data_IF_923778663569
#
_entry.id   IF_923778663569
#
_cell.length_a   1.000
_cell.length_b   1.000
_cell.length_c   1.000
_cell.angle_alpha   90.00
_cell.angle_beta   90.00
_cell.angle_gamma   90.00
#
_symmetry.space_group_name_H-M   'P 1'
#
loop_
_entity.id
_entity.type
_entity.pdbx_description
1 polymer ?
#
# COMPACT_ATOMS: atom_id res chain seq x y z
N UNK A 1 -35.57 -67.74 -26.88
CA UNK A 1 -35.75 -66.46 -27.82
C UNK A 1 -36.98 -66.33 -27.24
N UNK A 2 -37.13 -65.14 -26.72
CA UNK A 2 -38.09 -64.02 -26.72
C UNK A 2 -37.63 -62.54 -27.43
N UNK A 3 -38.87 -61.91 -28.25
CA UNK A 3 -39.15 -60.58 -29.11
C UNK A 3 -38.47 -59.52 -27.96
N UNK A 4 -37.82 -58.40 -28.68
CA UNK A 4 -37.44 -57.56 -28.17
C UNK A 4 -39.07 -56.48 -28.81
N UNK A 5 -39.54 -55.59 -28.07
CA UNK A 5 -40.49 -54.76 -28.84
C UNK A 5 -39.95 -53.21 -28.55
N UNK A 6 -39.58 -52.64 -29.49
CA UNK A 6 -38.88 -51.15 -29.66
C UNK A 6 -40.07 -50.18 -29.36
N UNK A 7 -40.19 -49.65 -28.44
CA UNK A 7 -40.77 -48.51 -28.03
C UNK A 7 -39.96 -46.90 -28.51
N UNK A 8 -40.91 -46.93 -29.76
CA UNK A 8 -40.14 -45.22 -30.07
C UNK A 8 -41.01 -44.44 -29.50
N UNK A 9 -40.17 -43.41 -27.94
CA UNK A 9 -41.06 -42.34 -27.94
C UNK A 9 -40.58 -41.17 -28.77
N UNK A 10 -41.65 -40.26 -29.84
CA UNK A 10 -41.28 -39.25 -30.19
C UNK A 10 -41.01 -37.99 -29.13
N UNK A 11 -39.63 -37.71 -29.15
CA UNK A 11 -39.36 -36.13 -28.40
C UNK A 11 -39.51 -35.45 -29.14
N UNK A 12 -40.54 -34.57 -28.59
CA UNK A 12 -41.13 -33.27 -29.52
C UNK A 12 -40.11 -32.44 -29.16
N UNK A 13 -39.03 -31.90 -29.89
CA UNK A 13 -38.39 -30.43 -29.43
C UNK A 13 -38.76 -29.02 -29.74
N UNK A 14 -39.55 -28.52 -28.29
CA UNK A 14 -39.72 -27.17 -28.66
C UNK A 14 -38.25 -26.53 -28.78
N UNK A 15 -38.38 -26.08 -29.69
CA UNK A 15 -37.52 -24.77 -29.81
C UNK A 15 -37.56 -23.42 -29.61
N UNK A 16 -37.49 -23.19 -28.13
CA UNK A 16 -37.59 -21.62 -27.43
C UNK A 16 -36.58 -21.09 -28.14
N UNK A 17 -37.29 -20.00 -28.87
CA UNK A 17 -36.44 -18.79 -29.80
C UNK A 17 -35.95 -18.02 -28.56
N UNK A 18 -34.86 -18.30 -28.21
CA UNK A 18 -34.25 -17.04 -27.32
C UNK A 18 -33.42 -15.94 -28.14
N UNK A 19 -34.78 -15.07 -28.12
CA UNK A 19 -33.89 -13.42 -28.49
C UNK A 19 -32.53 -13.46 -27.91
N UNK A 20 -31.20 -13.06 -28.67
CA UNK A 20 -30.36 -12.44 -27.81
C UNK A 20 -31.04 -11.12 -27.21
N UNK A 21 -31.14 -11.15 -25.68
CA UNK A 21 -31.10 -9.79 -24.92
C UNK A 21 -30.24 -9.13 -25.83
N UNK A 22 -30.31 -7.90 -26.20
CA UNK A 22 -29.15 -7.04 -26.76
C UNK A 22 -28.08 -7.01 -25.91
N UNK A 23 -27.03 -7.37 -25.94
CA UNK A 23 -25.65 -6.50 -24.89
C UNK A 23 -25.85 -5.48 -24.66
N UNK A 24 -26.62 -4.65 -23.59
CA UNK A 24 -26.41 -3.53 -23.57
C UNK A 24 -24.71 -3.18 -23.55
N UNK A 25 -24.36 -2.10 -25.34
CA UNK A 25 -23.24 -2.19 -25.30
C UNK A 25 -22.77 -1.32 -23.86
N UNK A 26 -21.78 -1.79 -23.71
CA UNK A 26 -21.02 -1.24 -22.32
C UNK A 26 -20.56 -0.20 -22.85
N UNK A 27 -20.89 1.01 -22.96
CA UNK A 27 -20.96 2.47 -22.89
C UNK A 27 -19.25 2.52 -22.50
N UNK A 28 -18.76 3.37 -23.48
CA UNK A 28 -17.00 3.76 -23.47
C UNK A 28 -16.72 3.63 -22.13
N UNK A 29 -15.92 2.33 -21.84
CA UNK A 29 -14.94 2.15 -20.68
C UNK A 29 -15.20 3.16 -19.64
N UNK A 30 -16.02 1.91 -18.45
CA UNK A 30 -16.07 2.84 -17.72
C UNK A 30 -14.78 3.08 -16.76
N UNK A 31 -14.48 4.49 -16.75
CA UNK A 31 -13.01 4.42 -15.78
C UNK A 31 -13.30 3.80 -14.73
N UNK A 32 -12.09 3.04 -14.43
CA UNK A 32 -11.71 2.54 -13.07
C UNK A 32 -11.53 3.17 -11.89
N UNK A 33 -12.09 2.57 -11.27
CA UNK A 33 -12.57 3.26 -9.93
C UNK A 33 -11.55 2.96 -8.82
N UNK A 34 -10.82 3.80 -8.08
CA UNK A 34 -10.01 3.44 -6.97
C UNK A 34 -10.17 4.12 -5.40
N UNK A 35 -10.22 3.44 -4.35
CA UNK A 35 -9.87 3.98 -3.37
C UNK A 35 -9.00 4.41 -2.76
N UNK A 36 -8.62 5.48 -1.88
CA UNK A 36 -7.40 6.13 -1.84
C UNK A 36 -7.71 6.04 -0.44
N UNK A 37 -6.69 5.12 0.52
CA UNK A 37 -7.58 5.75 2.07
C UNK A 37 -6.02 7.27 2.85
N UNK A 38 -6.52 7.71 3.53
CA UNK A 38 -5.69 9.01 3.97
C UNK A 38 -5.57 10.28 2.72
N UNK A 39 -6.21 10.14 1.57
CA UNK A 39 -6.63 10.98 0.60
C UNK A 39 -6.45 12.69 1.43
N UNK A 40 -6.63 13.24 2.26
CA UNK A 40 -6.88 14.72 2.74
C UNK A 40 -5.95 15.55 2.65
N UNK A 41 -4.53 14.59 2.41
CA UNK A 41 -3.23 15.49 2.59
C UNK A 41 -2.26 14.75 2.05
N UNK A 42 -1.01 15.10 1.72
CA UNK A 42 0.29 14.54 1.29
C UNK A 42 0.17 13.88 -0.06
N UNK A 43 0.88 12.55 0.15
CA UNK A 43 0.76 11.94 -0.94
C UNK A 43 -0.45 11.31 -1.62
N UNK A 44 -1.54 10.83 -0.35
CA UNK A 44 -2.76 10.67 -1.02
C UNK A 44 -3.82 11.26 -1.49
N UNK A 45 -3.67 12.98 -1.29
CA UNK A 45 -4.26 13.88 -1.76
C UNK A 45 -3.42 14.30 -3.45
N UNK A 46 -2.36 14.45 -3.28
CA UNK A 46 -1.91 14.54 -4.58
C UNK A 46 -2.18 13.26 -5.28
N UNK A 47 -1.83 11.87 -5.42
CA UNK A 47 -2.29 10.68 -6.11
C UNK A 47 -4.30 11.00 -6.43
N UNK A 48 -4.70 11.01 -5.58
CA UNK A 48 -6.82 11.49 -5.99
C UNK A 48 -6.74 12.61 -6.70
N UNK A 49 -5.88 13.93 -6.50
CA UNK A 49 -5.98 14.88 -7.52
C UNK A 49 -5.41 14.36 -9.10
N UNK A 50 -4.23 13.29 -9.43
CA UNK A 50 -3.72 13.57 -10.11
C UNK A 50 -4.10 12.74 -10.80
N UNK A 51 -4.45 11.39 -10.80
CA UNK A 51 -5.61 10.19 -10.95
C UNK A 51 -7.05 10.86 -11.48
N UNK A 52 -7.48 11.95 -10.82
CA UNK A 52 -8.96 12.40 -11.12
C UNK A 52 -8.74 13.24 -12.48
N UNK A 53 -7.71 14.05 -12.05
CA UNK A 53 -7.23 15.05 -13.33
C UNK A 53 -7.03 13.97 -14.47
N UNK A 54 -6.33 12.60 -14.77
CA UNK A 54 -6.57 11.98 -15.67
C UNK A 54 -7.41 11.56 -16.34
N UNK A 55 -8.78 11.22 -15.37
CA UNK A 55 -9.83 10.83 -15.76
C UNK A 55 -10.75 9.69 -14.89
N UNK A 56 -9.75 8.99 -14.18
CA UNK A 56 -9.88 7.70 -13.33
C UNK A 56 -10.76 8.16 -12.26
N UNK A 57 -12.01 7.50 -11.61
CA UNK A 57 -12.71 7.49 -10.63
C UNK A 57 -12.48 7.35 -9.51
N UNK A 58 -11.67 8.56 -8.11
CA UNK A 58 -11.02 8.43 -6.96
C UNK A 58 -12.15 8.43 -6.18
N UNK A 59 -12.82 7.49 -5.18
CA UNK A 59 -12.70 7.30 -3.62
C UNK A 59 -11.90 8.19 -2.62
N UNK A 60 -11.90 9.09 -1.94
CA UNK A 60 -10.98 9.98 -1.36
C UNK A 60 -11.64 9.41 -0.08
N UNK A 61 -10.72 8.73 1.02
CA UNK A 61 -10.62 7.95 2.38
C UNK A 61 -10.32 9.63 3.27
N UNK A 62 -10.90 9.81 4.09
CA UNK A 62 -10.86 11.26 4.88
C UNK A 62 -11.89 11.05 5.99
N UNK A 63 -10.78 11.97 7.51
CA UNK A 63 -11.73 11.74 8.82
C UNK A 63 -12.68 13.03 9.04
N UNK A 64 -11.89 14.30 8.55
CA UNK A 64 -12.45 15.39 8.92
C UNK A 64 -13.53 16.11 8.23
N UNK A 65 -14.65 16.28 8.48
CA UNK A 65 -15.81 16.67 7.46
C UNK A 65 -15.17 18.20 6.76
N UNK A 66 -14.21 18.30 7.19
CA UNK A 66 -13.70 19.88 6.10
C UNK A 66 -12.80 19.53 5.10
N UNK A 67 -11.97 18.44 5.04
CA UNK A 67 -11.73 17.52 4.45
C UNK A 67 -12.38 16.91 3.18
N UNK A 68 -13.44 16.13 3.98
CA UNK A 68 -13.95 15.86 2.88
C UNK A 68 -15.32 16.81 2.00
N UNK A 69 -15.54 17.90 2.38
CA UNK A 69 -15.87 18.52 1.79
C UNK A 69 -15.06 19.42 0.76
N UNK A 70 -13.72 19.35 1.03
CA UNK A 70 -12.81 19.94 0.28
C UNK A 70 -12.26 19.06 -0.95
N UNK A 71 -12.51 17.48 -0.88
CA UNK A 71 -12.10 16.28 -1.30
C UNK A 71 -13.32 16.44 -2.49
N UNK A 72 -14.60 16.91 -1.99
CA UNK A 72 -15.90 16.56 -2.98
C UNK A 72 -16.12 17.77 -4.16
N UNK A 73 -14.83 18.71 -4.08
CA UNK A 73 -14.97 20.33 -4.92
C UNK A 73 -14.12 19.45 -6.00
N UNK A 74 -13.50 18.69 -5.96
CA UNK A 74 -12.53 18.18 -7.24
C UNK A 74 -13.22 17.26 -7.93
N UNK A 75 -13.46 17.38 -9.57
CA UNK A 75 -14.02 16.39 -10.26
C UNK A 75 -13.33 15.24 -10.04
N UNK A 76 -14.18 14.23 -10.62
CA UNK A 76 -14.27 12.75 -10.44
C UNK A 76 -13.65 12.41 -8.96
N UNK A 77 -13.97 13.11 -8.52
CA UNK A 77 -13.22 12.43 -6.59
C UNK A 77 -14.73 12.35 -5.50
N UNK A 78 -14.98 11.67 -5.29
CA UNK A 78 -15.92 11.03 -4.23
C UNK A 78 -15.34 11.28 -2.98
N UNK A 79 -15.36 11.67 -1.65
CA UNK A 79 -15.07 11.73 -0.56
C UNK A 79 -15.81 10.67 0.17
N UNK A 80 -14.85 9.79 1.24
CA UNK A 80 -15.84 8.73 1.92
C UNK A 80 -15.05 9.38 3.05
N UNK A 81 -16.21 9.07 3.99
CA UNK A 81 -15.90 8.76 5.67
C UNK A 81 -14.99 7.79 5.98
N UNK A 82 -14.18 7.32 6.01
CA UNK A 82 -13.22 6.37 6.80
C UNK A 82 -11.97 6.48 7.48
N UNK A 83 -12.04 5.71 8.95
CA UNK A 83 -10.87 5.80 9.43
C UNK A 83 -10.17 4.45 9.85
N UNK A 84 -9.49 4.04 8.78
CA UNK A 84 -8.54 2.21 8.85
C UNK A 84 -8.32 2.21 10.31
N UNK A 85 -8.76 2.34 11.84
CA UNK A 85 -8.78 2.15 13.05
C UNK A 85 -10.55 2.14 13.24
N UNK A 86 -11.56 2.26 12.55
CA UNK A 86 -12.86 1.69 12.74
C UNK A 86 -13.78 0.99 11.90
N UNK A 87 -14.07 0.02 12.33
CA UNK A 87 -14.45 -1.17 11.69
C UNK A 87 -15.70 -0.73 11.36
N UNK A 88 -16.36 0.01 11.97
CA UNK A 88 -17.79 0.65 11.40
C UNK A 88 -17.47 1.66 10.43
N UNK A 89 -16.60 2.49 10.11
CA UNK A 89 -16.72 3.60 9.21
C UNK A 89 -15.90 2.56 8.27
N UNK A 90 -14.80 1.59 7.95
CA UNK A 90 -14.83 0.51 6.74
C UNK A 90 -16.06 0.13 5.83
N UNK A 91 -17.16 -0.71 7.34
CA UNK A 91 -18.27 -1.17 6.69
C UNK A 91 -19.32 -0.37 5.97
N UNK A 92 -19.20 0.89 6.48
CA UNK A 92 -19.94 1.63 5.67
C UNK A 92 -19.41 2.43 4.42
N UNK A 93 -18.17 2.45 4.24
CA UNK A 93 -17.71 2.59 2.77
C UNK A 93 -17.72 1.48 1.83
N UNK A 94 -17.62 0.26 2.33
CA UNK A 94 -17.66 -0.65 1.52
C UNK A 94 -19.03 -0.78 0.71
N UNK A 95 -20.37 -0.40 1.69
CA UNK A 95 -21.28 -0.86 1.52
C UNK A 95 -21.74 0.82 0.44
N UNK A 96 -21.03 2.20 0.36
CA UNK A 96 -21.11 2.84 -0.11
C UNK A 96 -21.14 2.61 -1.59
N UNK A 97 -19.77 2.31 -2.15
CA UNK A 97 -18.51 1.93 -2.88
C UNK A 97 -19.41 1.00 -3.71
N UNK A 98 -20.03 -0.19 -2.85
CA UNK A 98 -20.99 -1.54 -3.53
C UNK A 98 -22.64 -0.35 -4.07
N UNK A 99 -23.16 0.43 -3.46
CA UNK A 99 -24.21 1.38 -3.74
C UNK A 99 -24.26 1.85 -5.20
N UNK A 100 -22.77 2.48 -5.15
CA UNK A 100 -22.53 3.19 -6.76
C UNK A 100 -22.58 2.73 -7.86
N UNK A 101 -22.34 1.31 -7.10
CA UNK A 101 -22.31 0.46 -8.93
C UNK A 101 -21.11 0.48 -9.69
N UNK A 102 -20.17 1.45 -9.65
CA UNK A 102 -18.88 1.11 -10.30
C UNK A 102 -18.01 0.58 -10.06
N UNK A 103 -17.75 -0.28 -9.20
CA UNK A 103 -17.35 -2.06 -9.16
C UNK A 103 -15.71 -1.08 -8.50
N UNK A 104 -14.77 -1.46 -8.09
CA UNK A 104 -13.63 -1.24 -7.86
C UNK A 104 -12.48 -2.02 -8.20
N UNK A 105 -11.41 -1.28 -8.98
CA UNK A 105 -10.26 -1.72 -9.37
C UNK A 105 -9.04 -1.72 -8.84
N UNK A 106 -8.90 -0.48 -7.36
CA UNK A 106 -8.12 -0.43 -7.14
C UNK A 106 -8.15 0.00 -5.81
N UNK A 107 -7.37 -0.40 -4.80
CA UNK A 107 -7.08 0.47 -2.94
C UNK A 107 -5.80 0.49 -3.29
N UNK A 108 -5.61 1.48 -2.80
CA UNK A 108 -4.19 2.67 -2.08
C UNK A 108 -4.41 2.77 -0.79
N UNK A 109 -3.62 1.91 -0.37
CA UNK A 109 -3.62 1.69 1.10
C UNK A 109 -2.58 3.03 1.74
N UNK A 110 -3.08 4.26 1.67
CA UNK A 110 -1.60 5.63 2.21
C UNK A 110 -2.11 5.88 3.51
N UNK A 111 -3.11 5.68 4.04
CA UNK A 111 -3.33 5.84 5.54
C UNK A 111 -1.94 5.74 6.58
N UNK A 112 -1.38 6.48 6.82
CA UNK A 112 -0.34 6.47 7.96
C UNK A 112 0.45 7.67 9.03
N UNK A 113 1.02 7.20 10.07
CA UNK A 113 0.93 8.30 11.09
C UNK A 113 3.02 7.61 11.22
N UNK A 114 3.73 8.57 11.95
CA UNK A 114 4.91 8.53 12.30
C UNK A 114 4.66 9.01 13.56
N UNK A 115 5.31 9.04 15.22
CA UNK A 115 5.93 8.67 16.50
C UNK A 115 6.92 8.22 16.34
N UNK A 116 8.00 9.71 16.74
CA UNK A 116 9.50 9.48 17.06
C UNK A 116 9.43 9.02 18.66
N UNK A 117 9.61 8.00 19.05
CA UNK A 117 10.00 7.89 20.61
C UNK A 117 11.45 6.61 20.95
N UNK A 118 12.09 5.89 21.20
CA UNK A 118 13.10 5.82 21.41
C UNK A 118 12.72 4.82 22.42
N UNK A 119 13.01 3.54 21.70
CA UNK A 119 12.31 2.17 21.55
C UNK A 119 12.66 1.59 23.20
N UNK A 120 13.51 2.10 24.07
CA UNK A 120 13.33 1.22 25.47
C UNK A 120 12.60 2.07 26.63
N UNK A 121 12.52 3.82 25.94
CA UNK A 121 11.04 4.74 26.63
C UNK A 121 9.91 5.05 25.84
N UNK A 122 9.85 4.05 24.90
CA UNK A 122 8.50 4.81 23.92
C UNK A 122 7.49 3.88 24.99
N UNK A 123 6.40 4.19 25.01
CA UNK A 123 4.77 4.47 25.53
C UNK A 123 4.43 3.02 24.64
N UNK A 124 3.90 1.86 25.41
CA UNK A 124 3.63 0.50 24.70
C UNK A 124 2.23 1.11 23.92
N UNK A 125 1.45 2.49 24.31
CA UNK A 125 0.21 3.00 23.64
C UNK A 125 0.49 3.82 22.93
N UNK A 126 1.78 4.39 21.93
CA UNK A 126 1.87 4.54 20.94
C UNK A 126 2.44 3.64 19.92
N UNK A 127 3.09 3.02 20.45
CA UNK A 127 3.65 1.24 19.82
C UNK A 127 1.82 0.83 18.86
N UNK A 128 1.12 0.64 19.61
CA UNK A 128 -0.04 -0.04 19.54
C UNK A 128 -0.99 0.74 18.51
N UNK A 129 -0.62 2.10 18.90
CA UNK A 129 -1.65 3.28 17.81
C UNK A 129 -1.37 3.01 16.18
N UNK A 130 0.48 3.28 16.75
CA UNK A 130 0.87 3.35 15.69
C UNK A 130 0.69 2.26 14.38
N UNK A 131 0.78 1.04 15.40
CA UNK A 131 0.18 -0.41 14.63
C UNK A 131 -1.31 -0.45 14.20
N UNK A 132 -1.73 -0.27 15.12
CA UNK A 132 -3.55 -0.08 14.40
C UNK A 132 -3.71 1.07 13.50
N UNK A 133 -3.13 2.29 13.07
CA UNK A 133 -3.36 3.06 11.63
C UNK A 133 -2.43 1.84 10.38
N UNK A 134 -0.75 2.25 10.83
CA UNK A 134 0.08 1.29 9.87
C UNK A 134 -0.07 0.00 9.15
N UNK A 135 -0.32 -0.73 10.23
CA UNK A 135 -0.44 -2.33 9.92
C UNK A 135 -1.75 -2.98 9.87
N UNK A 136 -2.43 -2.86 11.43
CA UNK A 136 -3.81 -3.31 10.81
C UNK A 136 -5.01 -2.42 10.22
N UNK A 137 -4.64 -0.93 10.00
CA UNK A 137 -5.54 -0.56 9.21
C UNK A 137 -5.26 -1.19 7.41
N UNK A 138 -4.29 -1.23 7.28
CA UNK A 138 -3.59 -1.89 6.07
C UNK A 138 -4.52 -2.42 5.50
N UNK A 139 -4.49 -4.10 6.63
CA UNK A 139 -5.03 -5.43 6.57
C UNK A 139 -6.86 -5.51 6.63
N UNK A 140 -7.42 -4.37 7.34
CA UNK A 140 -8.73 -3.76 8.03
C UNK A 140 -9.70 -3.73 6.10
N UNK A 141 -8.40 -2.84 5.87
CA UNK A 141 -9.15 -1.81 4.40
C UNK A 141 -8.86 -3.02 3.64
N UNK A 142 -7.65 -3.82 3.14
CA UNK A 142 -7.75 -4.90 2.36
C UNK A 142 -8.43 -5.93 2.19
N UNK A 143 -9.05 -6.49 3.61
CA UNK A 143 -9.76 -7.68 3.83
C UNK A 143 -10.98 -7.32 3.21
N UNK A 144 -11.72 -6.21 3.58
CA UNK A 144 -12.94 -5.52 3.63
C UNK A 144 -13.07 -5.54 2.24
N UNK A 145 -12.17 -4.67 1.29
CA UNK A 145 -12.51 -4.80 -0.14
C UNK A 145 -11.97 -5.64 -1.05
N UNK A 146 -11.56 -6.64 -0.38
CA UNK A 146 -11.02 -7.91 -1.06
C UNK A 146 -12.39 -8.57 -1.98
N UNK A 147 -13.49 -8.58 -1.57
CA UNK A 147 -14.28 -9.16 -2.39
C UNK A 147 -14.25 -8.58 -3.97
N UNK A 148 -14.80 -6.82 -3.83
CA UNK A 148 -14.46 -6.45 -5.28
C UNK A 148 -13.72 -5.99 -6.44
N UNK A 149 -12.53 -6.56 -5.21
CA UNK A 149 -10.87 -6.06 -6.26
C UNK A 149 -10.50 -7.79 -6.74
N UNK A 150 -10.74 -8.88 -6.48
CA UNK A 150 -11.19 -10.02 -6.97
C UNK A 150 -11.94 -9.74 -7.95
N UNK A 151 -13.11 -9.42 -7.62
CA UNK A 151 -14.42 -9.55 -8.88
C UNK A 151 -13.74 -8.84 -9.96
N UNK A 152 -12.81 -7.66 -9.88
CA UNK A 152 -12.24 -6.73 -10.67
C UNK A 152 -10.81 -7.26 -11.43
N UNK A 153 -10.58 -7.79 -10.83
CA UNK A 153 -9.50 -8.85 -10.80
C UNK A 153 -7.67 -7.35 -10.96
N UNK A 154 -8.43 -7.07 -9.94
CA UNK A 154 -7.63 -5.51 -9.65
C UNK A 154 -6.02 -5.43 -8.86
N UNK A 155 -6.16 -4.20 -7.90
CA UNK A 155 -5.22 -3.95 -7.85
C UNK A 155 -4.90 -3.51 -6.95
N UNK A 156 -3.92 -3.60 -5.22
CA UNK A 156 -4.12 -3.48 -4.14
C UNK A 156 -2.08 -3.03 -4.26
N UNK A 157 -2.55 -1.71 -3.96
CA UNK A 157 -1.07 -0.65 -3.49
C UNK A 157 -0.87 -0.11 -2.21
N UNK A 158 -0.04 -0.90 -1.39
CA UNK A 158 0.43 -0.34 -0.38
C UNK A 158 1.63 0.57 -0.05
N UNK A 159 1.25 2.15 0.46
CA UNK A 159 2.23 2.67 0.93
C UNK A 159 2.88 2.07 2.08
N UNK A 160 4.26 1.99 1.62
CA UNK A 160 5.59 1.62 2.55
C UNK A 160 6.16 2.58 3.15
N UNK A 161 7.67 2.28 3.14
CA UNK A 161 8.53 3.50 3.03
C UNK A 161 10.01 2.98 3.34
N UNK A 162 10.76 4.04 2.14
CA UNK A 162 12.17 3.02 2.73
C UNK A 162 12.89 2.88 4.04
N UNK A 163 11.85 3.33 4.88
CA UNK A 163 11.94 3.10 6.22
C UNK A 163 11.45 1.81 6.36
N UNK A 164 11.08 0.84 5.97
CA UNK A 164 10.34 -0.73 5.69
C UNK A 164 11.64 -1.99 5.02
N UNK A 165 12.71 -1.13 4.47
CA UNK A 165 14.22 -1.52 4.19
C UNK A 165 15.00 -0.77 5.26
N UNK A 166 15.10 0.43 5.22
CA UNK A 166 16.09 0.82 6.67
C UNK A 166 15.35 0.73 7.73
N UNK A 167 16.69 -0.16 8.22
CA UNK A 167 16.88 -0.18 9.94
C UNK A 167 18.25 0.12 10.76
N UNK A 168 18.24 0.54 11.90
CA UNK A 168 18.91 1.97 12.99
C UNK A 168 19.66 3.07 11.60
N UNK A 169 20.11 3.64 12.37
CA UNK A 169 21.32 4.91 12.01
C UNK A 169 20.25 6.24 12.54
N UNK A 170 18.93 6.02 12.69
CA UNK A 170 17.98 7.28 13.13
C UNK A 170 17.64 6.99 15.04
N UNK A 171 18.05 7.59 15.61
CA UNK A 171 17.39 7.50 16.82
C UNK A 171 15.52 7.76 16.90
N UNK A 172 14.79 7.24 18.01
CA UNK A 172 13.29 7.20 18.02
C UNK A 172 12.48 6.73 16.92
N UNK A 173 13.11 6.15 15.72
CA UNK A 173 12.71 6.57 14.63
C UNK A 173 11.79 4.31 14.54
N UNK A 174 12.45 3.78 15.53
CA UNK A 174 12.34 2.38 15.80
C UNK A 174 11.31 1.55 15.26
N UNK A 175 9.94 2.15 16.25
CA UNK A 175 8.56 2.20 16.38
C UNK A 175 8.25 2.11 14.80
N UNK A 176 8.23 3.58 14.04
CA UNK A 176 8.36 3.76 12.93
C UNK A 176 8.73 2.47 11.79
N UNK A 177 9.59 2.27 11.71
CA UNK A 177 11.04 1.55 11.02
C UNK A 177 9.97 -0.42 10.99
N UNK A 178 9.85 -0.29 12.15
CA UNK A 178 8.85 -1.94 12.74
C UNK A 178 7.81 -1.78 11.89
N UNK A 179 6.94 -0.59 11.97
CA UNK A 179 5.13 -0.74 10.88
C UNK A 179 5.48 -0.89 10.18
N UNK A 180 6.74 -0.27 9.17
CA UNK A 180 6.51 -0.40 7.58
C UNK A 180 7.46 -1.78 7.02
N UNK A 181 8.27 -2.46 7.99
CA UNK A 181 8.76 -3.51 7.36
C UNK A 181 7.80 -4.83 8.01
N UNK A 182 6.83 -4.49 8.50
CA UNK A 182 5.54 -5.09 8.82
C UNK A 182 5.08 -5.14 7.65
N UNK A 183 4.71 -3.75 6.69
CA UNK A 183 3.92 -3.54 5.96
C UNK A 183 4.68 -4.12 4.40
N UNK A 184 6.08 -4.19 4.38
CA UNK A 184 6.60 -5.31 3.14
C UNK A 184 6.20 -6.59 3.26
N UNK A 185 6.35 -7.29 4.29
CA UNK A 185 6.03 -8.58 4.42
C UNK A 185 4.82 -9.06 4.44
N UNK A 186 3.79 -8.14 4.81
CA UNK A 186 2.38 -8.23 4.17
C UNK A 186 2.24 -8.17 3.21
N UNK A 187 2.38 -7.14 2.36
CA UNK A 187 2.48 -6.77 0.91
C UNK A 187 2.93 -8.31 -0.30
N UNK A 188 3.85 -8.73 0.36
CA UNK A 188 4.70 -9.87 -0.10
C UNK A 188 4.35 -11.10 -0.37
N UNK A 189 3.50 -11.39 1.09
CA UNK A 189 2.64 -12.54 1.20
C UNK A 189 1.35 -12.49 0.85
N UNK A 190 1.02 -10.90 0.73
CA UNK A 190 -0.55 -11.00 0.02
C UNK A 190 -0.23 -10.49 -1.94
N UNK A 191 0.44 -10.43 -2.17
CA UNK A 191 1.24 -10.57 -4.01
C UNK A 191 1.00 -11.99 -3.85
N UNK A 192 1.73 -13.08 -3.26
CA UNK A 192 1.60 -14.56 -3.62
C UNK A 192 0.15 -15.06 -3.42
N UNK A 193 -0.71 -15.08 -2.58
CA UNK A 193 -2.07 -15.51 -2.18
C UNK A 193 -2.89 -14.71 -3.02
N UNK A 194 -2.43 -13.15 -3.49
CA UNK A 194 -3.49 -12.74 -4.34
C UNK A 194 -3.95 -13.16 -6.11
N UNK A 195 -2.46 -13.60 -5.99
CA UNK A 195 -1.97 -14.19 -7.59
C UNK A 195 -2.87 -14.79 -8.66
N UNK A 196 -3.72 -15.53 -7.71
CA UNK A 196 -4.44 -17.28 -7.89
C UNK A 196 -5.62 -16.47 -8.40
N UNK A 197 -6.07 -15.27 -8.08
CA UNK A 197 -7.17 -14.33 -8.32
C UNK A 197 -6.95 -13.24 -9.41
N UNK A 198 -5.99 -13.36 -10.12
CA UNK A 198 -5.54 -12.56 -11.18
C UNK A 198 -4.96 -10.56 -10.44
N UNK A 199 -5.23 -10.41 -9.08
CA UNK A 199 -4.99 -10.00 -8.41
C UNK A 199 -3.57 -9.32 -7.92
N UNK A 200 -2.81 -8.26 -8.58
CA UNK A 200 -2.17 -7.78 -8.75
C UNK A 200 -1.24 -6.62 -7.18
N UNK A 201 -0.27 -7.08 -6.26
CA UNK A 201 -0.69 -6.28 -5.24
C UNK A 201 1.27 -5.68 -5.34
N UNK A 202 1.34 -4.20 -4.95
CA UNK A 202 2.40 -3.27 -4.93
C UNK A 202 2.68 -2.66 -3.52
N UNK A 203 3.76 -2.39 -3.32
CA UNK A 203 4.42 -2.02 -2.51
C UNK A 203 5.31 -0.35 -2.94
N UNK A 204 4.80 0.05 -2.77
CA UNK A 204 5.38 2.13 -3.19
C UNK A 204 6.16 2.03 -1.61
N UNK A 205 8.10 2.37 -2.09
CA UNK A 205 8.53 2.67 -0.60
C UNK A 205 8.85 4.08 -1.08
N UNK A 206 8.29 5.23 -0.33
CA UNK A 206 9.09 6.56 -0.75
C UNK A 206 9.88 6.74 0.17
N UNK A 207 10.58 7.59 -0.50
CA UNK A 207 11.61 8.07 0.46
C UNK A 207 11.04 9.66 0.80
N UNK A 208 12.10 10.79 1.18
CA UNK A 208 11.48 11.91 1.97
C UNK A 208 10.64 13.01 0.76
N UNK A 209 9.35 13.27 0.91
CA UNK A 209 8.77 13.74 0.37
C UNK A 209 8.04 14.54 0.84
N UNK A 210 7.38 15.61 0.39
CA UNK A 210 6.49 16.56 0.94
C UNK A 210 5.36 15.99 1.16
N UNK A 211 4.96 15.72 2.74
CA UNK A 211 3.64 15.36 3.27
C UNK A 211 3.61 15.84 4.68
N UNK A 212 1.95 15.43 4.78
CA UNK A 212 1.39 16.06 6.23
C UNK A 212 2.32 15.09 7.32
N UNK A 213 2.75 14.21 6.92
CA UNK A 213 3.43 13.22 7.78
C UNK A 213 4.57 13.81 9.09
N UNK A 214 5.07 14.46 8.35
CA UNK A 214 6.23 15.35 9.08
C UNK A 214 5.75 15.86 9.88
N UNK A 215 4.99 17.31 9.37
CA UNK A 215 4.24 18.23 10.58
C UNK A 215 3.00 18.10 11.59
N UNK A 216 2.40 16.45 11.04
CA UNK A 216 1.57 16.07 11.89
C UNK A 216 1.96 15.32 13.50
N UNK A 217 3.24 14.94 13.02
CA UNK A 217 4.39 13.97 13.89
C UNK A 217 4.99 15.27 14.86
N UNK A 218 5.20 16.50 14.44
CA UNK A 218 6.14 17.14 14.82
C UNK A 218 4.64 17.92 15.95
N UNK A 219 3.93 17.87 15.43
CA UNK A 219 2.36 18.71 16.21
C UNK A 219 1.78 17.62 17.41
N UNK A 220 2.33 16.52 17.18
CA UNK A 220 2.20 15.58 18.36
C UNK A 220 3.38 15.58 19.56
N UNK A 221 4.41 15.33 18.77
CA UNK A 221 5.85 15.68 19.81
C UNK A 221 5.90 16.70 20.64
N UNK A 222 4.95 18.41 20.15
CA UNK A 222 4.71 19.45 20.93
C UNK A 222 3.97 18.90 21.91
N UNK A 223 2.66 18.82 21.51
CA UNK A 223 1.63 19.03 21.87
C UNK A 223 1.94 17.47 23.88
N UNK A 224 2.86 16.64 23.62
CA UNK A 224 2.73 15.49 24.49
C UNK A 224 4.21 15.91 25.36
N UNK A 225 4.94 17.17 25.02
CA UNK A 225 6.38 17.41 25.16
C UNK A 225 6.41 18.10 27.25
N UNK A 226 5.45 18.42 27.59
CA UNK A 226 5.20 18.30 28.84
C UNK A 226 5.16 17.60 29.84
N UNK A 227 4.60 16.04 29.17
CA UNK A 227 4.15 14.97 29.63
C UNK A 227 5.15 13.85 29.77
N UNK A 228 5.86 13.98 28.48
CA UNK A 228 7.14 13.10 28.16
C UNK A 228 8.54 13.41 28.86
N UNK A 229 9.11 12.73 29.85
CA UNK A 229 10.35 12.70 30.43
C UNK A 229 11.46 11.61 29.60
N UNK A 230 12.01 11.36 29.13
CA UNK A 230 13.41 10.82 28.72
C UNK A 230 14.16 11.03 29.37
N UNK A 231 14.85 9.78 30.09
CA UNK A 231 16.28 9.93 30.81
C UNK A 231 17.49 9.25 29.96
N UNK A 232 17.60 8.07 29.35
CA UNK A 232 19.01 7.77 28.18
C UNK A 232 19.20 9.12 27.15
N UNK A 233 17.54 9.40 26.26
CA UNK A 233 17.85 9.98 25.08
C UNK A 233 17.22 11.46 25.06
N UNK A 234 17.40 11.91 26.66
CA UNK A 234 16.56 12.98 27.18
C UNK A 234 17.43 14.57 25.81
N UNK A 235 18.71 14.13 25.28
CA UNK A 235 19.45 14.96 24.59
C UNK A 235 18.77 15.15 23.27
N UNK A 236 18.75 14.07 22.51
CA UNK A 236 18.35 13.50 21.11
C UNK A 236 16.97 14.04 21.26
N UNK A 237 16.31 13.94 22.15
CA UNK A 237 14.56 13.83 22.02
C UNK A 237 14.21 15.62 22.67
N UNK A 238 14.98 16.70 23.06
CA UNK A 238 15.10 17.81 23.21
C UNK A 238 15.87 18.33 21.77
N UNK A 239 16.45 18.37 21.12
CA UNK A 239 17.05 18.38 19.57
C UNK A 239 15.80 18.17 18.65
N UNK A 240 15.13 17.24 18.70
CA UNK A 240 13.78 16.51 17.72
C UNK A 240 12.70 17.05 18.32
N UNK A 241 12.44 17.85 18.77
CA UNK A 241 11.37 19.10 19.90
C UNK A 241 11.72 20.34 19.07
N UNK A 242 13.08 21.00 19.44
CA UNK A 242 13.61 22.35 19.12
C UNK A 242 13.19 22.33 17.08
N UNK A 243 13.69 21.37 16.72
CA UNK A 243 13.27 20.92 15.16
C UNK A 243 11.76 21.16 14.78
N UNK A 244 11.53 20.25 15.50
CA UNK A 244 10.21 20.00 15.34
C UNK A 244 9.26 21.34 15.73
N UNK A 245 9.63 21.90 16.63
CA UNK A 245 9.03 23.42 16.80
C UNK A 245 9.48 24.51 15.74
N UNK A 246 10.55 24.55 15.04
CA UNK A 246 10.87 25.44 13.60
C UNK A 246 10.44 24.57 12.22
N UNK A 247 9.90 23.94 12.57
CA UNK A 247 9.46 23.30 11.41
C UNK A 247 7.90 23.49 10.97
N UNK A 248 7.10 23.40 12.14
CA UNK A 248 6.31 23.72 12.52
C UNK A 248 5.58 25.13 12.37
N UNK A 249 6.46 25.98 13.00
CA UNK A 249 6.47 27.84 12.45
C UNK A 249 6.83 28.30 11.70
N UNK A 250 7.77 27.90 10.77
CA UNK A 250 8.05 27.74 9.11
C UNK A 250 6.79 27.22 8.33
N UNK A 251 5.99 26.45 8.50
CA UNK A 251 4.90 25.32 7.65
C UNK A 251 5.05 24.85 6.45
N UNK A 252 6.55 25.02 5.71
CA UNK A 252 6.95 24.53 4.64
C UNK A 252 7.59 23.54 4.60
N UNK A 253 7.60 22.08 4.20
CA UNK A 253 8.28 21.43 3.89
C UNK A 253 9.47 21.71 2.61
N UNK A 254 10.54 21.62 2.93
CA UNK A 254 11.92 21.52 2.19
C UNK A 254 12.33 20.08 1.15
N UNK A 255 10.93 19.16 1.42
CA UNK A 255 10.89 18.46 0.59
C UNK A 255 10.32 18.52 -0.65
N UNK A 256 10.87 18.44 -2.04
CA UNK A 256 9.88 17.95 -3.03
C UNK A 256 8.48 17.67 -3.09
N UNK A 257 7.60 18.47 -3.83
CA UNK A 257 6.57 17.19 -4.17
C UNK A 257 6.50 15.72 -4.68
N UNK A 258 5.45 14.89 -3.76
CA UNK A 258 5.39 13.51 -3.83
C UNK A 258 4.76 13.04 -5.60
N UNK A 259 4.97 13.83 -6.18
CA UNK A 259 4.99 13.64 -7.88
C UNK A 259 5.19 12.56 -8.54
N UNK A 260 6.32 12.23 -8.43
CA UNK A 260 7.23 10.43 -8.62
C UNK A 260 6.42 9.27 -7.64
N UNK A 261 6.02 9.99 -6.43
CA UNK A 261 5.55 8.55 -5.94
C UNK A 261 4.09 8.70 -6.37
N UNK A 262 3.01 9.46 -7.02
CA UNK A 262 2.21 9.36 -7.12
C UNK A 262 1.91 8.86 -9.11
N UNK A 263 3.11 9.05 -9.68
CA UNK A 263 3.51 8.07 -11.04
C UNK A 263 3.84 6.73 -10.91
N UNK A 264 4.89 6.57 -9.90
CA UNK A 264 4.68 5.09 -9.32
C UNK A 264 3.36 4.77 -8.66
N UNK A 265 2.51 5.14 -8.35
CA UNK A 265 0.87 4.71 -7.82
C UNK A 265 -0.04 4.58 -8.84
N UNK A 266 -0.05 5.27 -10.10
CA UNK A 266 -0.86 5.19 -11.15
C UNK A 266 -0.01 3.99 -11.97
N UNK A 267 1.29 3.94 -12.47
CA UNK A 267 1.37 2.72 -13.11
C UNK A 267 1.32 1.45 -12.07
N UNK A 268 1.27 1.56 -10.75
CA UNK A 268 1.09 0.22 -10.16
C UNK A 268 -0.69 -0.23 -10.31
N UNK A 269 -0.88 0.83 -10.40
CA UNK A 269 -2.79 0.34 -10.62
C UNK A 269 -3.21 0.12 -12.25
N UNK A 270 -2.46 0.52 -13.05
CA UNK A 270 -2.81 0.63 -14.35
C UNK A 270 -1.89 0.01 -15.43
N UNK A 271 -0.59 0.12 -15.39
CA UNK A 271 -0.02 -0.95 -16.11
C UNK A 271 -0.26 -2.38 -16.07
N UNK A 272 0.03 -2.87 -17.09
CA UNK A 272 -0.21 -4.67 -17.33
C UNK A 272 0.95 -5.22 -16.71
N UNK A 273 1.75 -5.08 -16.50
CA UNK A 273 2.88 -5.59 -16.07
C UNK A 273 3.60 -4.45 -14.54
N UNK A 274 2.62 -4.41 -13.71
CA UNK A 274 2.90 -3.78 -12.38
C UNK A 274 4.44 -4.28 -11.83
N UNK A 275 5.54 -3.38 -11.05
CA UNK A 275 6.70 -3.85 -10.33
C UNK A 275 5.60 -4.43 -8.70
N UNK A 276 6.60 -5.43 -8.34
CA UNK A 276 6.15 -6.18 -6.61
C UNK A 276 6.32 -5.07 -6.22
N UNK A 277 8.00 -4.11 -5.98
CA UNK A 277 8.52 -2.86 -4.84
C UNK A 277 8.49 -1.81 -5.80
N UNK A 278 8.52 -0.89 -5.92
CA UNK A 278 8.52 0.46 -6.05
C UNK A 278 9.35 1.39 -5.02
N UNK A 279 10.80 1.62 -5.04
CA UNK A 279 11.62 2.25 -4.62
C UNK A 279 11.65 3.67 -4.78
N UNK A 280 11.01 4.50 -4.50
CA UNK A 280 10.92 5.92 -4.85
C UNK A 280 11.22 7.17 -4.27
N UNK A 281 12.28 7.58 -4.13
CA UNK A 281 13.62 8.63 -3.72
C UNK A 281 13.54 9.93 -4.39
N UNK A 282 13.63 10.40 -3.46
CA UNK A 282 13.87 12.61 -4.04
C UNK A 282 15.23 12.67 -4.79
N UNK A 283 16.00 11.80 -4.19
CA UNK A 283 17.69 11.46 -4.41
C UNK A 283 18.30 10.41 -4.55
N UNK A 284 19.82 10.15 -5.45
CA UNK A 284 20.40 9.18 -5.45
C UNK A 284 21.11 8.84 -4.07
N UNK A 285 21.02 10.19 -2.99
CA UNK A 285 21.32 9.72 -1.37
C UNK A 285 20.81 8.44 -0.93
N UNK A 286 19.30 8.78 -0.97
CA UNK A 286 18.39 7.93 -0.25
C UNK A 286 18.02 7.10 -0.75
N UNK A 287 18.42 6.99 -2.17
CA UNK A 287 18.45 5.50 -2.98
C UNK A 287 19.54 4.70 -2.81
N UNK A 288 21.15 5.06 -2.28
CA UNK A 288 22.24 4.33 -2.17
C UNK A 288 21.96 3.58 -1.02
N UNK A 289 21.17 4.51 0.08
CA UNK A 289 21.45 3.46 1.54
C UNK A 289 20.55 3.37 1.74
N UNK A 290 19.32 2.89 0.91
CA UNK A 290 18.31 2.13 1.26
C UNK A 290 19.05 0.47 0.87
N UNK A 291 19.40 0.67 -1.01
CA UNK A 291 19.73 -0.53 -1.28
C UNK A 291 21.06 -1.24 -0.53
N UNK A 292 21.62 0.14 -0.06
CA UNK A 292 22.99 -0.24 0.47
C UNK A 292 22.92 -1.60 1.89
N UNK A 293 21.68 -0.77 2.43
CA UNK A 293 21.55 -1.53 3.67
C UNK A 293 20.68 -2.99 3.23
N UNK A 294 20.03 -3.48 2.40
CA UNK A 294 19.72 -4.37 1.73
C UNK A 294 20.86 -5.50 1.86
N UNK A 295 22.14 -4.95 1.54
CA UNK A 295 23.11 -5.53 0.85
C UNK A 295 23.63 -5.74 2.52
N UNK A 296 23.66 -4.89 3.21
CA UNK A 296 24.11 -5.08 4.49
C UNK A 296 23.81 -6.16 5.06
N UNK A 297 22.40 -6.01 5.23
CA UNK A 297 21.51 -7.37 5.82
C UNK A 297 21.71 -8.37 5.64
N UNK A 298 21.81 -8.48 4.39
CA UNK A 298 22.50 -10.18 3.18
C UNK A 298 23.90 -10.62 3.96
N UNK A 299 24.68 -9.34 3.99
CA UNK A 299 26.14 -10.35 4.36
C UNK A 299 26.00 -10.06 5.50
N UNK A 300 25.20 -9.69 6.45
CA UNK A 300 25.18 -10.35 8.23
C UNK A 300 24.52 -11.52 8.02
N UNK A 301 23.53 -11.95 7.04
CA UNK A 301 22.65 -13.47 7.20
C UNK A 301 23.79 -14.41 6.86
N UNK A 302 24.71 -13.78 6.08
CA UNK A 302 25.79 -14.78 5.29
C UNK A 302 27.17 -14.96 6.32
N UNK A 303 27.13 -14.52 7.70
CA UNK A 303 28.65 -14.53 8.51
C UNK A 303 28.06 -15.65 9.09
N UNK A 304 29.54 -16.44 9.26
CA UNK A 304 30.04 -17.32 10.36
C UNK A 304 28.93 -18.66 9.97
N UNK A 305 27.99 -19.23 9.47
CA UNK A 305 27.72 -20.67 9.34
C UNK A 305 27.91 -21.55 8.81
N UNK A 306 27.15 -22.89 8.60
CA UNK A 306 27.97 -23.95 8.09
C UNK A 306 27.74 -23.47 6.41
N UNK A 307 26.83 -23.00 6.01
CA UNK A 307 26.20 -22.96 4.50
C UNK A 307 25.94 -21.35 4.47
N UNK A 308 27.25 -20.63 4.82
CA UNK A 308 27.49 -19.03 4.20
C UNK A 308 28.40 -19.29 2.67
N UNK A 309 28.09 -18.82 1.88
CA UNK A 309 28.26 -18.53 0.77
C UNK A 309 29.65 -17.98 0.32
N UNK A 310 30.49 -17.98 -0.71
CA UNK A 310 31.17 -17.25 -0.62
C UNK A 310 31.17 -16.09 -1.70
N UNK A 311 32.47 -15.03 -1.55
CA UNK A 311 31.54 -13.82 -2.72
C UNK A 311 31.12 -14.38 -4.32
N UNK A 312 32.12 -15.37 -4.44
CA UNK A 312 31.56 -15.80 -6.21
C UNK A 312 30.01 -16.17 -6.60
N UNK A 313 29.18 -17.10 -5.42
CA UNK A 313 28.36 -18.19 -5.57
C UNK A 313 27.29 -16.86 -4.95
N UNK A 314 27.21 -15.74 -3.97
CA UNK A 314 26.87 -14.93 -3.74
C UNK A 314 26.15 -14.14 -4.73
N UNK A 315 27.40 -13.15 -6.04
CA UNK A 315 27.24 -12.76 -7.12
C UNK A 315 26.43 -13.94 -8.29
N UNK A 316 26.67 -15.44 -8.24
CA UNK A 316 25.79 -16.26 -9.06
C UNK A 316 24.21 -16.21 -8.82
N UNK A 317 23.98 -16.41 -7.53
CA UNK A 317 22.79 -16.41 -6.98
C UNK A 317 21.94 -14.52 -7.25
N UNK A 318 22.77 -13.72 -7.24
CA UNK A 318 22.43 -11.56 -7.74
C UNK A 318 22.08 -12.27 -9.27
N UNK A 319 22.62 -12.60 -9.81
CA UNK A 319 22.49 -12.82 -11.56
C UNK A 319 21.79 -13.98 -11.70
N UNK A 320 21.45 -15.22 -11.12
CA UNK A 320 19.83 -15.87 -11.52
C UNK A 320 18.39 -15.34 -11.05
N UNK A 321 18.70 -14.40 -10.05
CA UNK A 321 17.21 -13.30 -9.66
C UNK A 321 17.53 -12.92 -10.14
N UNK A 322 18.44 -11.89 -10.94
CA UNK A 322 18.34 -10.97 -12.18
C UNK A 322 17.84 -11.40 -13.14
N UNK A 323 18.07 -12.72 -13.80
CA UNK A 323 17.32 -13.46 -14.48
C UNK A 323 16.17 -13.74 -14.83
N UNK A 324 16.01 -14.34 -13.64
CA UNK A 324 13.93 -14.25 -12.72
C UNK A 324 13.17 -12.74 -13.19
N UNK A 325 13.70 -11.96 -12.27
CA UNK A 325 13.39 -11.08 -13.05
C UNK A 325 13.04 -10.02 -14.08
N UNK A 326 13.40 -11.01 -14.90
CA UNK A 326 13.66 -10.35 -16.41
C UNK A 326 12.63 -11.21 -17.30
N UNK A 327 12.30 -11.98 -16.09
CA UNK A 327 11.64 -13.39 -17.02
C UNK A 327 12.05 -14.32 -18.06
N UNK A 328 13.23 -14.47 -17.79
CA UNK A 328 14.63 -15.15 -18.49
C UNK A 328 14.52 -16.53 -18.07
N UNK A 329 14.18 -16.87 -16.78
CA UNK A 329 14.00 -17.63 -15.93
C UNK A 329 13.16 -17.99 -14.83
N UNK A 330 12.66 -18.90 -14.64
CA UNK A 330 11.67 -19.14 -13.90
C UNK A 330 12.11 -19.96 -12.61
N UNK A 331 11.40 -19.08 -11.36
CA UNK A 331 11.83 -19.72 -10.11
C UNK A 331 11.67 -20.82 -9.58
N UNK A 332 12.87 -21.64 -9.30
CA UNK A 332 12.59 -23.28 -8.79
C UNK A 332 12.83 -23.27 -7.11
N UNK A 333 12.24 -23.61 -6.59
CA UNK A 333 11.99 -23.73 -5.35
C UNK A 333 12.96 -25.26 -4.35
N UNK A 334 13.01 -26.20 -5.94
CA UNK A 334 13.76 -27.49 -5.33
C UNK A 334 12.98 -28.01 -4.50
N UNK A 335 11.15 -28.01 -4.38
CA UNK A 335 10.24 -28.66 -3.89
C UNK A 335 9.59 -29.39 -4.91
N UNK A 336 10.59 -30.80 -5.01
CA UNK A 336 9.81 -31.69 -5.83
C UNK A 336 8.25 -32.12 -5.46
N UNK A 337 7.43 -32.11 -6.11
CA UNK A 337 5.76 -32.31 -6.38
C UNK A 337 5.68 -33.50 -5.52
#
# INVERSE_FOLDING_TARGET
>A
MPRIIKNLALVAIFALSLNPVPALARDAEAKKAVLITGASTGIGRFSAEQLAAEGYFVYAGARKARDIEALNKIDNVMAVRLDVTAQEEIDAAVKLIESEGRGLWGIVNNAGINILDPMIEAQESDLKFLFDVNVYGVFRITKAFAPMIIESEGRIVNISSIAGVLSGGLPAYGMYMMSKHAVEAYTDQLAFEMAGFGVKVSAIEPGNFSSAIGISRCKRMIANSDDRKYVYFADVMQEYLEGCKEYVAEGVSSAPPPKLVADAIEHALFDDNPKEHYLVTPNPFESMITIGKSFEELLHLNQDHEYSYTREELIELMDEEWAILRGEKTRDWGVDD
#
